data_IF_142174974901
#
_entry.id   IF_142174974901
#
_cell.length_a   1.000
_cell.length_b   1.000
_cell.length_c   1.000
_cell.angle_alpha   90.00
_cell.angle_beta   90.00
_cell.angle_gamma   90.00
#
_symmetry.space_group_name_H-M   'P 1'
#
loop_
_entity.id
_entity.type
_entity.pdbx_description
1 polymer ?
#
# COMPACT_ATOMS: atom_id res chain seq x y z
N UNK A 1 -20.87 -38.10 -50.30
CA UNK A 1 -20.71 -38.05 -49.06
C UNK A 1 -20.08 -36.83 -48.51
N UNK A 2 -21.43 -36.61 -47.91
CA UNK A 2 -21.29 -34.94 -47.05
C UNK A 2 -20.61 -35.36 -45.79
N UNK A 3 -19.59 -34.59 -44.59
CA UNK A 3 -19.29 -34.77 -43.85
C UNK A 3 -20.11 -33.35 -43.38
N UNK A 4 -20.47 -33.70 -42.42
CA UNK A 4 -21.28 -32.67 -41.37
C UNK A 4 -20.07 -31.82 -40.55
N UNK A 5 -20.61 -30.71 -40.92
CA UNK A 5 -18.93 -29.66 -40.42
C UNK A 5 -19.32 -28.99 -38.97
N UNK A 6 -20.63 -29.48 -38.39
CA UNK A 6 -21.18 -28.43 -37.15
C UNK A 6 -20.17 -28.59 -35.79
N UNK A 7 -18.71 -29.41 -35.51
CA UNK A 7 -17.55 -29.42 -34.57
C UNK A 7 -16.99 -28.24 -35.13
N UNK A 8 -16.33 -27.75 -36.08
CA UNK A 8 -15.74 -26.76 -36.12
C UNK A 8 -16.21 -25.43 -35.75
N UNK A 9 -17.30 -24.84 -35.89
CA UNK A 9 -17.73 -23.29 -35.46
C UNK A 9 -17.71 -23.15 -33.84
N UNK A 10 -18.29 -24.15 -32.67
CA UNK A 10 -17.40 -24.38 -31.61
C UNK A 10 -16.43 -24.18 -30.71
N UNK A 11 -15.32 -24.59 -31.28
CA UNK A 11 -14.13 -24.28 -30.93
C UNK A 11 -13.27 -22.75 -31.76
N UNK A 12 -13.69 -22.42 -32.54
CA UNK A 12 -13.18 -20.96 -33.03
C UNK A 12 -13.28 -19.72 -32.33
N UNK A 13 -14.57 -19.45 -31.80
CA UNK A 13 -14.50 -18.34 -30.67
C UNK A 13 -13.57 -18.80 -29.69
N UNK A 14 -13.79 -20.08 -29.26
CA UNK A 14 -12.51 -20.46 -28.05
C UNK A 14 -11.28 -19.89 -27.86
N UNK A 15 -10.64 -20.39 -29.27
CA UNK A 15 -9.48 -20.23 -29.28
C UNK A 15 -9.10 -18.74 -29.16
N UNK A 16 -9.89 -18.30 -29.98
CA UNK A 16 -9.88 -16.39 -30.67
C UNK A 16 -9.82 -15.60 -28.59
N UNK A 17 -10.97 -16.37 -28.00
CA UNK A 17 -11.03 -15.52 -26.48
C UNK A 17 -9.73 -16.05 -25.75
N UNK A 18 -9.23 -17.23 -25.89
CA UNK A 18 -7.85 -17.48 -25.35
C UNK A 18 -6.25 -16.73 -25.75
N UNK A 19 -6.46 -15.86 -26.80
CA UNK A 19 -5.76 -15.16 -26.99
C UNK A 19 -6.02 -13.73 -25.95
N UNK A 20 -7.16 -13.30 -25.75
CA UNK A 20 -7.18 -11.98 -25.32
C UNK A 20 -7.90 -12.42 -23.71
N UNK A 21 -7.95 -13.34 -23.25
CA UNK A 21 -8.05 -13.49 -21.24
C UNK A 21 -7.23 -12.98 -20.33
N UNK A 22 -5.57 -13.34 -21.39
CA UNK A 22 -4.52 -13.25 -20.45
C UNK A 22 -4.21 -11.89 -20.49
N UNK A 23 -4.33 -11.01 -21.67
CA UNK A 23 -4.66 -9.42 -21.58
C UNK A 23 -5.37 -8.63 -21.03
N UNK A 24 -6.50 -9.38 -20.35
CA UNK A 24 -6.99 -8.77 -19.34
C UNK A 24 -6.96 -8.89 -18.00
N UNK A 25 -6.64 -10.37 -18.13
CA UNK A 25 -5.40 -11.04 -16.58
C UNK A 25 -4.49 -9.86 -16.30
N UNK A 26 -3.59 -9.40 -17.15
CA UNK A 26 -2.79 -8.74 -16.75
C UNK A 26 -3.26 -7.37 -16.48
N UNK A 27 -4.27 -7.16 -17.02
CA UNK A 27 -4.81 -5.67 -16.72
C UNK A 27 -5.61 -5.67 -15.74
N UNK A 28 -6.22 -6.63 -15.30
CA UNK A 28 -6.94 -6.32 -13.88
C UNK A 28 -5.81 -6.61 -13.05
N UNK A 29 -4.83 -7.71 -13.06
CA UNK A 29 -3.52 -7.42 -11.91
C UNK A 29 -3.15 -6.02 -11.67
N UNK A 30 -2.99 -4.98 -13.15
CA UNK A 30 -2.12 -3.93 -13.11
C UNK A 30 -2.97 -3.33 -12.06
N UNK A 31 -4.39 -2.79 -13.05
CA UNK A 31 -5.44 -2.24 -11.94
C UNK A 31 -5.70 -2.67 -10.52
N UNK A 32 -5.26 -3.73 -10.21
CA UNK A 32 -5.45 -4.01 -8.43
C UNK A 32 -4.48 -3.33 -8.08
N UNK A 33 -3.11 -3.80 -8.92
CA UNK A 33 -1.47 -3.25 -8.36
C UNK A 33 -2.13 -1.88 -7.88
N UNK A 34 -1.99 -0.96 -8.79
CA UNK A 34 -2.30 0.23 -8.53
C UNK A 34 -3.61 0.97 -7.39
N UNK A 35 -4.71 -0.09 -7.01
CA UNK A 35 -5.62 0.19 -6.21
C UNK A 35 -4.77 -0.21 -4.74
N UNK A 36 -4.19 -1.05 -4.64
CA UNK A 36 -3.25 -1.70 -2.95
C UNK A 36 -2.34 -0.44 -2.98
N UNK A 37 -1.99 0.06 -4.25
CA UNK A 37 -0.27 1.30 -4.33
C UNK A 37 -0.85 2.60 -3.50
N UNK A 38 -2.53 2.65 -3.88
CA UNK A 38 -3.57 4.18 -3.22
C UNK A 38 -3.78 3.80 -1.95
N UNK A 39 -4.23 3.09 -1.95
CA UNK A 39 -4.34 1.85 -0.35
C UNK A 39 -3.57 2.51 0.81
N UNK A 40 -2.18 2.03 0.41
CA UNK A 40 -0.77 2.11 0.93
C UNK A 40 -0.63 3.39 1.52
N UNK A 41 -0.46 4.80 0.43
CA UNK A 41 -0.71 6.07 0.49
C UNK A 41 -1.16 6.46 1.77
N UNK A 42 -3.03 5.95 1.40
CA UNK A 42 -3.86 6.23 2.73
C UNK A 42 -3.50 6.06 3.92
N UNK A 43 -2.96 4.77 4.12
CA UNK A 43 -2.70 3.88 5.06
C UNK A 43 -1.47 4.47 5.95
N UNK A 44 -0.17 5.32 5.17
CA UNK A 44 0.81 5.43 5.53
C UNK A 44 0.85 6.95 5.84
N UNK A 45 -0.43 7.89 5.29
CA UNK A 45 -0.92 8.90 5.68
C UNK A 45 -1.18 8.72 7.93
N UNK A 46 -2.52 8.20 7.33
CA UNK A 46 -3.11 8.33 8.65
C UNK A 46 -2.00 7.68 9.63
N UNK A 47 -1.12 6.45 9.46
CA UNK A 47 -0.14 6.30 10.83
C UNK A 47 0.63 7.36 10.81
N UNK A 48 1.03 7.94 10.32
CA UNK A 48 2.03 9.40 10.00
C UNK A 48 1.16 10.21 11.05
N UNK A 49 0.14 10.75 10.83
CA UNK A 49 -0.91 11.50 11.07
C UNK A 49 -1.55 11.31 12.86
N UNK A 50 -1.75 9.64 13.15
CA UNK A 50 -1.97 9.59 14.37
C UNK A 50 -0.45 9.56 15.33
N UNK A 51 0.39 8.92 14.78
CA UNK A 51 1.95 9.11 15.07
C UNK A 51 2.91 10.51 15.63
N UNK A 52 2.10 11.86 15.00
CA UNK A 52 2.40 12.84 14.69
C UNK A 52 1.57 14.08 16.39
N UNK A 53 0.48 13.37 15.88
CA UNK A 53 -0.56 13.82 17.47
C UNK A 53 0.09 12.94 18.19
N UNK A 54 0.02 11.78 18.70
CA UNK A 54 0.61 11.32 19.50
C UNK A 54 1.70 11.76 20.28
N UNK A 55 3.07 12.13 19.35
CA UNK A 55 4.44 12.57 19.65
C UNK A 55 3.76 14.07 20.26
N UNK A 56 3.15 14.92 19.17
CA UNK A 56 2.99 16.33 19.57
C UNK A 56 2.63 16.43 20.92
N UNK A 57 1.71 15.53 21.26
CA UNK A 57 0.90 15.72 22.91
C UNK A 57 1.82 15.13 24.21
N UNK A 58 2.94 14.27 23.86
CA UNK A 58 3.82 13.49 24.60
C UNK A 58 4.21 14.20 25.97
N UNK A 59 3.70 14.10 26.97
CA UNK A 59 4.55 14.58 28.36
C UNK A 59 5.83 14.13 28.60
N UNK A 60 6.32 12.47 28.13
CA UNK A 60 7.51 12.23 28.14
C UNK A 60 7.26 11.32 26.96
N UNK A 61 9.01 10.82 26.36
CA UNK A 61 9.09 9.82 25.68
C UNK A 61 8.46 10.00 24.02
N UNK A 62 8.82 11.05 23.26
CA UNK A 62 7.59 11.25 22.24
C UNK A 62 7.50 10.26 21.58
N UNK A 63 8.91 9.71 20.77
CA UNK A 63 9.40 8.96 19.45
C UNK A 63 8.50 7.61 20.34
N UNK A 64 8.57 7.25 21.62
CA UNK A 64 8.47 6.09 21.66
C UNK A 64 6.55 5.77 21.88
N UNK A 65 5.78 7.15 22.08
CA UNK A 65 4.31 7.15 21.80
C UNK A 65 4.06 7.41 20.67
N UNK A 66 4.81 7.98 19.36
CA UNK A 66 4.44 8.04 18.27
C UNK A 66 4.94 7.07 17.99
N UNK A 67 5.83 6.34 17.85
CA UNK A 67 5.75 5.10 17.33
C UNK A 67 4.79 4.41 17.20
N UNK A 68 4.54 4.10 18.84
CA UNK A 68 3.18 3.01 19.26
C UNK A 68 2.41 3.25 18.88
N UNK A 69 1.62 4.53 18.43
CA UNK A 69 0.45 5.18 17.58
C UNK A 69 0.16 4.57 16.14
N UNK A 70 1.38 4.99 15.40
CA UNK A 70 1.89 5.20 14.21
C UNK A 70 2.05 3.76 13.93
N UNK A 71 2.13 2.77 14.28
CA UNK A 71 2.26 1.03 14.40
C UNK A 71 0.79 0.38 14.56
N UNK A 72 0.34 0.90 15.07
CA UNK A 72 -1.35 0.39 15.86
C UNK A 72 -2.11 0.95 14.50
N UNK A 73 -1.96 1.40 13.55
CA UNK A 73 -2.41 2.13 12.03
C UNK A 73 -1.69 0.94 10.92
N UNK A 74 -1.09 0.35 11.31
CA UNK A 74 -0.21 -0.41 10.13
C UNK A 74 -0.83 -1.36 10.67
N UNK A 75 -1.60 -2.24 9.21
CA UNK A 75 -1.92 -3.83 9.48
C UNK A 75 -0.69 -4.82 9.70
N UNK A 76 -1.10 -5.79 9.75
CA UNK A 76 0.18 -6.93 9.87
C UNK A 76 0.59 -7.31 8.32
N UNK A 77 -0.30 -7.17 7.47
CA UNK A 77 0.58 -7.73 6.01
C UNK A 77 1.12 -6.49 5.25
N UNK A 78 1.17 -5.34 6.10
CA UNK A 78 2.07 -4.23 5.83
C UNK A 78 3.34 -4.05 6.92
N UNK A 79 4.75 -4.07 6.10
CA UNK A 79 5.52 -4.08 7.05
C UNK A 79 5.69 -1.77 7.13
N UNK A 80 5.87 -1.72 8.12
CA UNK A 80 5.78 -0.01 7.93
C UNK A 80 6.91 0.33 9.07
N UNK A 81 7.61 1.59 9.05
CA UNK A 81 8.86 1.78 9.69
C UNK A 81 8.35 3.25 9.59
N UNK A 82 8.38 3.43 11.12
CA UNK A 82 7.78 5.22 11.45
C UNK A 82 8.87 5.42 11.93
N UNK A 83 9.25 6.91 11.55
CA UNK A 83 10.45 7.89 11.59
C UNK A 83 9.85 8.79 12.58
N UNK A 84 9.89 8.83 14.03
CA UNK A 84 9.28 9.39 15.02
C UNK A 84 10.66 9.98 15.34
N UNK A 85 10.52 11.77 15.60
CA UNK A 85 11.55 12.63 16.11
C UNK A 85 11.45 12.21 17.65
N UNK A 86 12.71 12.48 18.15
CA UNK A 86 12.48 12.66 19.86
C UNK A 86 12.01 14.63 20.30
N UNK A 87 12.51 14.77 21.22
CA UNK A 87 12.22 16.07 21.69
C UNK A 87 12.44 17.01 20.88
N UNK A 88 13.01 17.31 19.73
CA UNK A 88 13.89 18.00 18.61
C UNK A 88 12.82 19.46 18.42
N UNK A 89 14.07 19.98 18.41
CA UNK A 89 13.93 21.84 18.31
C UNK A 89 12.99 21.76 17.65
N UNK A 90 11.77 22.77 17.92
CA UNK A 90 10.56 23.20 17.01
C UNK A 90 9.42 23.20 17.74
N UNK A 91 8.29 23.97 17.00
CA UNK A 91 7.14 23.86 17.92
C UNK A 91 5.72 22.71 16.79
N UNK A 92 6.54 22.22 16.02
CA UNK A 92 5.85 21.22 15.19
C UNK A 92 6.71 20.21 15.06
N UNK A 93 5.62 19.09 15.42
CA UNK A 93 6.31 17.33 15.40
C UNK A 93 5.71 17.05 14.26
N UNK A 94 6.69 16.49 13.70
CA UNK A 94 6.74 16.07 12.12
C UNK A 94 6.99 14.38 11.98
N UNK A 95 6.22 13.59 11.86
CA UNK A 95 6.68 12.13 11.78
C UNK A 95 6.11 12.17 9.97
N UNK A 96 7.51 10.76 9.93
CA UNK A 96 6.82 10.27 8.12
C UNK A 96 7.04 8.67 8.32
N UNK A 97 6.07 8.30 8.15
CA UNK A 97 5.90 6.75 7.77
C UNK A 97 6.21 6.00 6.52
N UNK A 98 7.24 4.80 6.69
CA UNK A 98 7.39 4.61 5.37
C UNK A 98 6.40 2.79 5.41
N UNK A 99 5.75 2.85 4.53
CA UNK A 99 5.15 1.23 4.26
C UNK A 99 5.79 0.61 2.68
N UNK A 100 6.20 -0.88 3.41
CA UNK A 100 6.24 -1.26 2.06
C UNK A 100 5.41 -2.47 1.44
N UNK A 101 5.08 -1.93 -0.04
CA UNK A 101 4.17 -2.38 -0.41
C UNK A 101 3.76 -3.81 -1.00
N UNK A 102 3.13 -5.17 -0.39
CA UNK A 102 3.53 -6.79 -0.49
C UNK A 102 2.90 -6.84 -2.40
N UNK A 103 3.46 -7.35 -2.90
CA UNK A 103 3.50 -7.74 -4.18
C UNK A 103 2.49 -9.13 -4.91
N UNK A 104 2.09 -9.21 -5.65
CA UNK A 104 1.71 -10.47 -6.23
C UNK A 104 1.99 -11.17 -6.89
N UNK A 105 3.07 -11.03 -6.99
CA UNK A 105 3.79 -11.53 -8.49
C UNK A 105 5.35 -11.48 -7.76
N UNK A 106 5.90 -12.40 -6.53
CA UNK A 106 7.73 -11.78 -5.80
C UNK A 106 8.45 -12.60 -6.94
N UNK A 107 9.33 -12.26 -7.55
CA UNK A 107 10.56 -12.08 -8.54
C UNK A 107 10.40 -11.57 -9.99
N UNK A 108 9.07 -11.02 -10.26
CA UNK A 108 9.15 -10.09 -11.41
C UNK A 108 9.27 -8.63 -11.22
N UNK A 109 8.16 -8.43 -10.05
CA UNK A 109 8.19 -6.78 -10.04
C UNK A 109 8.75 -7.20 -8.01
N UNK A 110 9.83 -6.36 -7.27
CA UNK A 110 10.30 -6.00 -6.34
C UNK A 110 9.31 -4.88 -5.26
N UNK A 111 9.20 -5.26 -4.38
CA UNK A 111 8.24 -4.39 -3.69
C UNK A 111 8.75 -2.72 -3.13
N UNK A 112 7.78 -1.74 -3.59
CA UNK A 112 8.83 -0.44 -3.57
C UNK A 112 7.79 0.21 -2.44
N UNK A 113 8.93 1.36 -2.12
CA UNK A 113 8.16 1.72 -0.36
C UNK A 113 7.58 3.19 -1.03
N UNK A 114 6.59 3.13 0.13
CA UNK A 114 5.35 4.10 -0.01
C UNK A 114 5.44 5.15 0.84
N UNK A 115 5.65 6.30 1.12
CA UNK A 115 6.21 7.01 2.64
C UNK A 115 4.84 8.03 2.53
N UNK A 116 4.17 7.98 4.01
CA UNK A 116 3.01 9.25 4.50
C UNK A 116 4.52 10.32 5.18
N UNK A 117 3.78 11.45 5.47
CA UNK A 117 4.25 12.36 6.62
C UNK A 117 3.15 13.26 6.87
N UNK A 118 3.25 13.53 8.18
CA UNK A 118 2.56 14.37 8.36
C UNK A 118 2.96 15.15 9.58
N UNK A 119 2.42 16.33 10.61
CA UNK A 119 3.45 17.24 11.33
C UNK A 119 1.64 17.90 12.22
N UNK A 120 1.83 17.79 13.31
CA UNK A 120 1.23 18.70 14.12
C UNK A 120 1.88 19.60 15.05
N UNK A 121 1.53 20.64 15.86
CA UNK A 121 2.12 21.79 16.68
C UNK A 121 2.30 20.77 18.44
N UNK A 122 3.24 21.24 19.06
CA UNK A 122 3.39 20.42 19.88
C UNK A 122 2.67 21.12 21.25
N UNK A 123 2.03 20.60 21.90
CA UNK A 123 1.55 21.40 22.94
C UNK A 123 2.50 20.93 24.43
N UNK A 124 2.81 22.57 24.86
CA UNK A 124 3.69 22.59 26.18
C UNK A 124 2.85 22.68 27.07
#
# INVERSE_FOLDING_TARGET
MRIPQSERDRGQTVIEFIGVVPLILLLLVALWQCALVGYAFVLAGNAADEGARAGAAAEGAPAALCRAAALREVPSSFEGDPACPGDGSGDMYRVTVTLKVPILVPGVLNGFPVSGTAAHVKER
#
